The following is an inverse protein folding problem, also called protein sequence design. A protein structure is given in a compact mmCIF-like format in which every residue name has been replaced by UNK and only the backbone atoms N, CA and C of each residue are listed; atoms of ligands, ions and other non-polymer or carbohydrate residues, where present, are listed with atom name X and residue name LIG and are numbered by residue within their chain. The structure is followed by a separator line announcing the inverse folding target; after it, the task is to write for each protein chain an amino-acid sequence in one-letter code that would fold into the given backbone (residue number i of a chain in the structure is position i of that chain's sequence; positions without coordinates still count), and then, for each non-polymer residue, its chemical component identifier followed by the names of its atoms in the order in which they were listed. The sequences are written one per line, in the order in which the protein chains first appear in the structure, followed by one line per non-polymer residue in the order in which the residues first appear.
data_IF_422209709259
#
_entry.id   IF_422209709259
#
_cell.length_a   1.000
_cell.length_b   1.000
_cell.length_c   1.000
_cell.angle_alpha   90.00
_cell.angle_beta   90.00
_cell.angle_gamma   90.00
#
_symmetry.space_group_name_H-M   'P 1'
#
loop_
_entity.id
_entity.type
_entity.pdbx_description
1 polymer ?
#
# COMPACT_ATOMS: atom_id res chain seq x y z
N UNK A 1 1.91 7.49 13.03
CA UNK A 1 2.12 6.27 11.68
C UNK A 1 2.82 4.87 11.95
N UNK A 2 1.67 3.88 11.12
CA UNK A 2 1.92 2.76 11.59
C UNK A 2 1.77 2.42 10.25
N UNK A 3 2.45 1.65 9.53
CA UNK A 3 2.68 0.87 8.01
C UNK A 3 2.98 -0.82 8.25
N UNK A 4 2.40 -1.10 7.33
CA UNK A 4 2.46 -2.72 7.15
C UNK A 4 2.77 -2.53 5.50
N UNK A 5 3.41 -3.28 4.97
CA UNK A 5 4.31 -3.57 3.39
C UNK A 5 4.48 -4.43 2.70
N UNK A 6 4.08 -4.59 1.78
CA UNK A 6 4.59 -5.99 0.44
C UNK A 6 4.87 -5.45 -0.73
N UNK A 7 6.63 -6.22 -0.82
CA UNK A 7 6.86 -5.73 -2.19
C UNK A 7 8.77 -4.97 -1.85
N UNK A 8 8.72 -3.96 -2.53
CA UNK A 8 10.10 -3.68 -2.62
C UNK A 8 10.36 -1.70 -3.13
N UNK A 9 10.90 -0.90 -2.40
CA UNK A 9 11.07 0.40 -2.99
C UNK A 9 12.46 0.68 -3.50
N UNK A 10 12.87 -0.09 -4.81
CA UNK A 10 14.03 0.34 -5.47
C UNK A 10 14.96 1.18 -5.34
N UNK A 11 14.19 2.43 -5.19
CA UNK A 11 15.62 3.57 -4.68
C UNK A 11 15.78 4.15 -3.21
N UNK A 12 15.10 3.02 -2.49
CA UNK A 12 15.75 3.20 -1.07
C UNK A 12 16.46 4.18 -0.22
N UNK A 13 17.58 3.49 -0.85
CA UNK A 13 19.08 4.29 -1.00
C UNK A 13 19.31 5.39 -1.33
N UNK A 14 18.83 6.25 -2.30
CA UNK A 14 19.20 7.52 -2.33
C UNK A 14 17.98 8.57 -1.73
N UNK A 15 16.78 7.56 -1.45
CA UNK A 15 15.86 8.43 -1.01
C UNK A 15 15.89 8.63 0.95
N UNK A 16 16.57 7.61 1.56
CA UNK A 16 17.34 7.20 2.85
C UNK A 16 18.56 8.49 2.58
N UNK A 17 19.47 8.69 1.74
CA UNK A 17 20.44 9.73 1.77
C UNK A 17 19.78 11.16 2.10
N UNK A 18 19.15 11.41 0.71
CA UNK A 18 18.09 12.20 0.97
C UNK A 18 17.30 12.65 2.61
N UNK A 19 16.67 12.11 2.39
CA UNK A 19 16.27 12.00 4.38
C UNK A 19 16.98 12.17 5.52
N UNK A 20 18.31 11.54 5.57
CA UNK A 20 19.26 11.83 6.26
C UNK A 20 19.34 13.07 6.78
N UNK A 21 19.59 13.88 5.32
CA UNK A 21 20.44 15.26 4.93
C UNK A 21 18.82 16.12 5.64
N UNK A 22 18.61 15.57 5.68
CA UNK A 22 17.02 16.23 6.66
C UNK A 22 16.59 16.24 7.98
N UNK A 23 17.87 15.14 8.28
CA UNK A 23 17.67 15.30 9.52
C UNK A 23 17.11 13.59 10.55
N UNK A 24 16.67 12.90 9.71
CA UNK A 24 16.20 11.75 9.86
C UNK A 24 17.29 10.88 10.39
N UNK A 25 16.48 10.16 11.84
CA UNK A 25 17.58 8.84 11.63
C UNK A 25 16.77 7.55 11.63
N UNK A 26 17.85 6.67 11.30
CA UNK A 26 16.96 5.46 10.63
C UNK A 26 17.62 4.54 11.72
N UNK A 27 16.57 3.44 12.00
CA UNK A 27 16.89 2.14 13.12
C UNK A 27 17.57 0.57 12.57
N UNK A 28 16.75 0.97 11.45
CA UNK A 28 16.90 -0.22 10.50
C UNK A 28 17.65 -0.16 8.86
N UNK A 29 17.62 -0.97 8.27
CA UNK A 29 18.59 -1.31 6.83
C UNK A 29 17.09 -1.14 6.06
N UNK A 30 15.87 -1.54 6.46
CA UNK A 30 14.38 -1.82 5.30
C UNK A 30 14.32 -0.88 4.98
N UNK A 31 13.84 -0.73 3.14
CA UNK A 31 13.32 -0.19 2.75
C UNK A 31 11.76 0.20 3.28
N UNK A 32 10.94 -0.04 4.19
CA UNK A 32 9.72 0.07 5.01
C UNK A 32 9.96 1.32 5.51
N UNK A 33 11.03 1.32 6.26
CA UNK A 33 11.24 2.14 7.08
C UNK A 33 11.53 3.75 6.39
N UNK A 34 12.38 3.38 5.29
CA UNK A 34 11.91 4.30 4.43
C UNK A 34 10.87 5.19 3.96
N UNK A 35 10.24 4.47 3.24
CA UNK A 35 8.35 4.93 3.03
C UNK A 35 8.08 5.21 4.38
N UNK A 36 8.22 4.47 5.38
CA UNK A 36 7.43 5.18 6.08
C UNK A 36 7.88 7.30 6.83
N UNK A 37 9.52 6.88 6.55
CA UNK A 37 10.46 8.68 6.89
C UNK A 37 9.89 9.31 5.46
N UNK A 38 9.84 8.84 4.32
CA UNK A 38 9.43 9.43 3.37
C UNK A 38 7.92 10.11 3.43
N UNK A 39 6.79 9.80 4.04
CA UNK A 39 5.44 9.70 4.42
C UNK A 39 5.40 10.66 5.64
N UNK A 40 6.22 10.75 6.43
CA UNK A 40 6.70 11.67 7.57
C UNK A 40 6.94 13.35 7.36
N UNK A 41 7.90 12.76 6.09
CA UNK A 41 8.33 14.28 5.50
C UNK A 41 7.49 14.78 5.06
N UNK A 42 7.37 14.28 3.52
CA UNK A 42 6.94 15.10 2.32
C UNK A 42 5.48 14.58 1.89
N UNK A 43 4.46 13.60 3.57
CA UNK A 43 3.65 13.33 2.96
C UNK A 43 2.16 13.72 3.91
N UNK A 44 2.97 15.11 5.00
CA UNK A 44 1.92 15.64 5.75
C UNK A 44 1.04 16.22 5.34
N UNK A 45 0.86 17.15 4.20
CA UNK A 45 -0.07 18.43 3.56
C UNK A 45 -0.43 17.16 2.03
N UNK A 46 -0.10 16.48 1.56
CA UNK A 46 -0.77 15.52 0.66
C UNK A 46 0.11 14.02 0.57
N UNK A 47 -0.40 12.94 0.84
CA UNK A 47 0.29 11.56 0.94
C UNK A 47 0.68 11.20 -0.45
N UNK A 48 0.19 11.84 -1.72
CA UNK A 48 0.94 11.60 -3.17
C UNK A 48 2.39 12.24 -3.34
N UNK A 49 2.51 13.08 -2.78
CA UNK A 49 3.92 13.50 -2.65
C UNK A 49 5.21 12.46 -2.12
N UNK A 50 4.62 11.82 -1.31
CA UNK A 50 5.55 10.98 -0.65
C UNK A 50 5.39 9.80 -1.35
N UNK A 51 4.10 9.44 -2.19
CA UNK A 51 4.18 8.69 -3.09
C UNK A 51 4.96 8.82 -4.22
N UNK A 52 4.76 9.96 -4.89
CA UNK A 52 5.70 10.28 -6.34
C UNK A 52 6.83 9.80 -6.01
N UNK A 53 7.07 10.43 -5.02
CA UNK A 53 9.18 10.11 -4.90
C UNK A 53 9.40 8.48 -4.57
N UNK A 54 8.16 7.55 -4.82
CA UNK A 54 8.83 5.85 -4.65
C UNK A 54 8.66 5.72 -6.04
N UNK A 55 10.49 4.37 -6.34
CA UNK A 55 10.28 3.99 -7.40
C UNK A 55 9.82 2.43 -6.89
N UNK A 56 9.01 1.53 -7.21
CA UNK A 56 9.50 0.16 -6.97
C UNK A 56 7.92 -0.73 -7.01
N UNK A 57 8.29 -2.19 -6.70
CA UNK A 57 6.98 -3.18 -6.89
C UNK A 57 6.78 -2.42 -5.47
N UNK A 58 5.85 -1.94 -5.03
CA UNK A 58 4.89 -2.36 -3.78
C UNK A 58 3.57 -2.43 -3.66
N UNK A 59 2.65 -3.23 -2.62
CA UNK A 59 1.50 -2.18 -1.52
C UNK A 59 1.79 -1.91 0.14
N UNK A 60 1.35 -1.14 0.16
CA UNK A 60 1.28 -0.88 1.84
C UNK A 60 -0.12 -0.15 2.18
N UNK A 61 0.26 -0.15 3.31
CA UNK A 61 -0.96 0.45 4.13
C UNK A 61 -0.49 1.11 5.32
N UNK A 62 -0.45 2.48 5.07
CA UNK A 62 -0.11 3.54 6.14
C UNK A 62 -1.42 3.87 7.25
N UNK A 63 -1.70 3.74 8.75
CA UNK A 63 -2.44 4.36 9.59
C UNK A 63 -2.08 5.44 9.87
N UNK A 64 -2.67 6.66 10.27
CA UNK A 64 -2.47 7.85 10.84
C UNK A 64 -3.03 7.52 11.96
N UNK A 65 -2.31 7.50 13.54
CA UNK A 65 -3.27 7.23 14.29
C UNK A 65 -3.53 8.33 14.93
N UNK A 66 -3.29 9.68 14.70
CA UNK A 66 -3.58 10.81 15.51
C UNK A 66 -4.85 11.39 14.99
N UNK A 67 -5.24 11.72 13.31
CA UNK A 67 -5.99 11.48 12.23
C UNK A 67 -7.16 10.38 12.71
N UNK A 68 -7.09 9.44 12.72
CA UNK A 68 -7.23 7.98 12.59
C UNK A 68 -8.21 8.04 10.72
N UNK A 69 -6.82 7.95 10.19
CA UNK A 69 -7.08 7.71 8.52
C UNK A 69 -6.16 6.37 8.41
N UNK A 70 -7.11 5.91 7.60
CA UNK A 70 -6.12 4.21 6.62
C UNK A 70 -6.16 4.85 5.11
N UNK A 71 -4.88 5.28 5.00
CA UNK A 71 -3.89 5.17 3.46
C UNK A 71 -3.81 3.74 2.78
N UNK A 72 -4.46 3.73 1.57
CA UNK A 72 -4.47 2.12 0.98
C UNK A 72 -3.20 2.71 -0.25
N UNK A 73 -2.04 2.08 -0.39
CA UNK A 73 -1.09 2.59 -1.90
C UNK A 73 -0.76 1.36 -2.66
N UNK A 74 -1.00 1.25 -3.71
CA UNK A 74 -0.33 0.49 -4.68
C UNK A 74 0.94 1.31 -5.62
N UNK A 75 1.85 0.44 -6.26
CA UNK A 75 2.82 0.60 -6.93
C UNK A 75 1.95 1.31 -8.49
N UNK A 76 2.58 2.16 -8.96
CA UNK A 76 2.36 2.82 -10.57
C UNK A 76 1.53 1.46 -11.66
N UNK A 77 2.46 0.54 -11.41
CA UNK A 77 1.44 -0.59 -12.24
C UNK A 77 0.74 -1.80 -11.88
N UNK A 78 0.83 -1.41 -10.44
CA UNK A 78 -0.62 -2.28 -9.79
C UNK A 78 0.46 -3.77 -9.17
N UNK A 79 1.65 -4.06 -9.45
CA UNK A 79 2.26 -5.15 -9.69
C UNK A 79 2.01 -5.66 -8.29
N UNK A 80 1.94 -5.49 -7.35
CA UNK A 80 1.55 -5.93 -5.72
C UNK A 80 -0.02 -5.95 -5.61
N UNK A 81 -0.76 -6.72 -5.54
CA UNK A 81 -2.04 -6.72 -4.96
C UNK A 81 -2.51 -6.36 -3.74
N UNK A 82 -3.73 -5.44 -3.56
CA UNK A 82 -3.77 -4.70 -2.68
C UNK A 82 -5.69 -4.99 -2.75
N UNK A 83 -6.26 -5.58 -2.23
CA UNK A 83 -7.78 -5.85 -1.84
C UNK A 83 -8.56 -4.87 -0.41
N UNK A 84 -9.21 -4.24 -0.86
CA UNK A 84 -10.13 -3.71 0.44
C UNK A 84 -11.36 -4.05 0.04
N UNK A 85 -12.37 -3.91 1.73
CA UNK A 85 -13.51 -4.13 1.28
C UNK A 85 -14.27 -3.03 2.65
N UNK A 86 -14.85 -2.50 2.54
CA UNK A 86 -15.83 -1.39 3.37
C UNK A 86 -16.96 -2.05 3.93
N UNK A 87 -16.61 -2.01 4.89
CA UNK A 87 -17.60 -2.71 6.60
C UNK A 87 -18.46 -0.96 6.68
N UNK A 88 -19.35 -1.50 7.50
CA UNK A 88 -19.95 -0.24 8.64
C UNK A 88 -18.97 0.50 9.49
N UNK A 89 -17.90 -0.04 9.75
CA UNK A 89 -17.35 0.54 10.67
C UNK A 89 -16.08 0.83 10.61
N UNK A 90 -15.59 0.67 9.27
CA UNK A 90 -14.41 0.61 8.59
C UNK A 90 -13.90 -0.30 7.69
N UNK A 91 -12.81 -0.59 7.26
CA UNK A 91 -12.13 -1.27 6.03
C UNK A 91 -11.29 -2.48 6.68
N UNK A 92 -11.25 -3.26 5.56
CA UNK A 92 -10.77 -5.08 5.47
C UNK A 92 -9.87 -4.62 4.57
N UNK A 93 -9.03 -5.19 4.49
CA UNK A 93 -7.94 -4.92 3.35
C UNK A 93 -6.76 -6.16 3.70
N UNK A 94 -6.34 -6.75 2.54
CA UNK A 94 -5.14 -7.49 2.62
C UNK A 94 -4.16 -8.11 0.72
N UNK A 95 -3.76 -8.52 0.70
CA UNK A 95 -2.75 -8.88 -0.47
C UNK A 95 -3.78 -9.68 -1.28
N UNK A 96 -4.39 -10.28 -0.85
CA UNK A 96 -5.21 -11.83 -1.66
C UNK A 96 -7.00 -11.33 -0.95
N UNK A 97 -7.61 -11.92 -1.91
CA UNK A 97 -8.97 -11.55 -1.75
C UNK A 97 -9.41 -12.84 -0.39
N UNK A 98 -8.66 -13.58 -0.41
CA UNK A 98 -9.48 -15.03 0.53
C UNK A 98 -8.87 -14.32 2.04
N UNK A 99 -7.92 -13.11 2.19
CA UNK A 99 -7.96 -12.47 3.80
C UNK A 99 -8.86 -11.83 4.18
N UNK A 100 -10.01 -11.06 3.02
CA UNK A 100 -10.91 -10.42 3.26
C UNK A 100 -12.21 -11.76 3.82
N UNK A 101 -12.28 -12.36 2.35
CA UNK A 101 -13.72 -13.70 2.99
C UNK A 101 -13.51 -14.17 3.98
N UNK A 102 -12.00 -14.29 4.44
CA UNK A 102 -12.34 -15.49 5.71
C UNK A 102 -12.51 -14.15 6.97
N UNK A 103 -12.95 -12.78 6.93
CA UNK A 103 -13.54 -12.45 7.95
C UNK A 103 -15.25 -12.10 8.04
N UNK A 104 -16.02 -12.50 9.10
CA UNK A 104 -17.37 -12.26 8.86
C UNK A 104 -17.87 -11.06 8.69
N UNK A 105 -17.12 -10.06 8.74
CA UNK A 105 -17.76 -9.04 8.34
C UNK A 105 -17.73 -8.36 6.96
N UNK A 106 -17.36 -9.41 6.24
CA UNK A 106 -17.26 -9.07 4.72
C UNK A 106 -18.28 -10.43 4.21
N UNK A 107 -19.26 -9.06 3.17
CA UNK A 107 -20.45 -10.29 2.62
C UNK A 107 -19.87 -11.25 1.85
N UNK A 108 -20.08 -12.81 1.85
CA UNK A 108 -19.99 -13.42 0.76
C UNK A 108 -20.45 -13.44 -0.93
N UNK A 109 -20.62 -12.04 -1.19
CA UNK A 109 -21.18 -12.06 -2.26
C UNK A 109 -20.06 -11.49 -2.91
N UNK A 110 -20.03 -12.73 -4.28
CA UNK A 110 -19.29 -12.32 -5.53
C UNK A 110 -19.95 -11.75 -6.94
N UNK A 111 -20.37 -10.13 -6.65
CA UNK A 111 -20.71 -8.99 -7.71
C UNK A 111 -20.27 -9.30 -8.86
N UNK A 112 -20.36 -9.00 -10.17
CA UNK A 112 -20.00 -9.19 -11.56
C UNK A 112 -18.80 -7.75 -11.66
N UNK A 113 -17.87 -7.88 -10.85
CA UNK A 113 -16.70 -7.10 -10.48
C UNK A 113 -15.73 -7.81 -10.17
N UNK A 114 -16.05 -8.36 -9.04
CA UNK A 114 -15.66 -9.70 -8.64
C UNK A 114 -15.21 -10.56 -9.18
N UNK A 115 -16.74 -11.60 -9.77
CA UNK A 115 -15.70 -12.25 -10.68
C UNK A 115 -14.94 -11.83 -11.84
N UNK A 116 -15.09 -10.50 -12.61
CA UNK A 116 -14.33 -9.93 -13.61
C UNK A 116 -12.76 -10.07 -13.25
N UNK A 117 -12.61 -9.55 -12.20
CA UNK A 117 -11.12 -9.54 -11.16
C UNK A 117 -10.99 -11.25 -10.73
N UNK A 118 -11.85 -11.49 -10.50
CA UNK A 118 -11.41 -13.37 -10.31
C UNK A 118 -10.69 -14.25 -11.89
N UNK A 119 -11.45 -13.69 -12.42
CA UNK A 119 -11.18 -14.71 -14.21
C UNK A 119 -10.10 -13.80 -14.36
N UNK A 120 -10.14 -12.56 -14.79
CA UNK A 120 -9.40 -11.89 -15.37
C UNK A 120 -7.68 -12.20 -14.75
N UNK A 121 -7.46 -12.29 -13.42
CA UNK A 121 -6.35 -12.52 -12.49
C UNK A 121 -5.62 -13.53 -12.68
N UNK A 122 -6.41 -14.65 -13.52
CA UNK A 122 -6.18 -15.67 -14.20
C UNK A 122 -5.31 -15.72 -15.46
N UNK A 123 -5.52 -14.71 -16.19
CA UNK A 123 -5.59 -14.73 -17.63
C UNK A 123 -4.45 -13.45 -18.06
N UNK A 124 -2.81 -13.95 -18.20
CA UNK A 124 -1.63 -13.18 -18.81
C UNK A 124 -2.38 -13.10 -20.04
N UNK A 125 -2.16 -11.64 -20.47
CA UNK A 125 -2.30 -11.41 -22.40
C UNK A 125 -3.63 -12.06 -22.80
N UNK A 126 -4.62 -10.15 -22.99
CA UNK A 126 -5.34 -9.75 -24.32
C UNK A 126 -3.78 -8.91 -25.04
N UNK A 127 -3.26 -9.17 -26.47
CA UNK A 127 -2.64 -8.77 -26.69
C UNK A 127 -3.38 -7.99 -27.83
N UNK A 128 -4.26 -6.33 -27.39
CA UNK A 128 -4.60 -5.35 -28.38
C UNK A 128 -4.09 -4.24 -27.76
#
# INVERSE_FOLDING_TARGET
LVLVYTGETYNYRDLRQRLAALGHRFYTSSDTEVVLHAHREWGHCDPRTAVSELNGMFAYALWDTAKRELLLVRDRLGIKPLYYYQTKHGVLFGSEPKAILANSLAERAIDLEGLRRALCSSSIADPY
#
